data_IF_846938240670
#
_entry.id   IF_846938240670
#
_cell.length_a   1.000
_cell.length_b   1.000
_cell.length_c   1.000
_cell.angle_alpha   90.00
_cell.angle_beta   90.00
_cell.angle_gamma   90.00
#
_symmetry.space_group_name_H-M   'P 1'
#
loop_
_entity.id
_entity.type
_entity.pdbx_description
1 polymer ?
#
# COMPACT_ATOMS: atom_id res chain seq x y z
N UNK A 1 -1.80 12.72 -16.84
CA UNK A 1 -1.33 11.71 -16.28
C UNK A 1 -1.02 12.68 -15.74
N UNK A 2 -0.90 12.69 -14.26
CA UNK A 2 0.36 13.60 -13.47
C UNK A 2 1.13 13.20 -12.54
N UNK A 3 2.28 13.85 -13.05
CA UNK A 3 3.28 14.00 -12.01
C UNK A 3 3.25 12.97 -10.49
N UNK A 4 3.35 12.35 -9.97
CA UNK A 4 3.44 12.04 -8.14
C UNK A 4 4.56 12.77 -7.65
N UNK A 5 4.68 13.83 -7.14
CA UNK A 5 5.62 14.90 -6.88
C UNK A 5 6.28 14.15 -5.32
N UNK A 6 7.03 13.47 -5.09
CA UNK A 6 7.38 12.70 -3.33
C UNK A 6 7.71 13.76 -2.49
N UNK A 7 8.02 15.20 -2.57
CA UNK A 7 8.38 16.49 -1.97
C UNK A 7 7.18 17.26 -1.71
N UNK A 8 5.95 16.88 -2.43
CA UNK A 8 3.97 17.21 -2.29
C UNK A 8 4.07 15.95 -1.20
N UNK A 9 4.19 14.43 -1.69
CA UNK A 9 3.55 13.20 -0.92
C UNK A 9 4.13 13.10 0.11
N UNK A 10 5.13 13.79 0.47
CA UNK A 10 5.34 13.76 1.74
C UNK A 10 4.34 14.33 2.99
N UNK A 11 3.98 15.52 2.54
CA UNK A 11 3.07 16.18 3.11
C UNK A 11 1.36 15.14 3.23
N UNK A 12 1.63 14.04 2.74
CA UNK A 12 0.32 13.56 2.91
C UNK A 12 0.35 12.25 3.65
N UNK A 13 -0.93 11.80 4.37
CA UNK A 13 -1.18 10.53 4.84
C UNK A 13 -1.43 9.39 4.01
N UNK A 14 -0.87 7.99 3.87
CA UNK A 14 -0.74 7.02 3.66
C UNK A 14 -1.70 5.53 4.52
N UNK A 15 -2.31 5.23 3.94
CA UNK A 15 -3.48 4.24 4.40
C UNK A 15 -3.38 2.75 3.67
N UNK A 16 -3.50 1.73 4.01
CA UNK A 16 -3.42 0.63 3.03
C UNK A 16 -5.69 -0.34 3.24
N UNK A 17 -5.70 -0.99 2.47
CA UNK A 17 -6.98 -1.29 3.00
C UNK A 17 -6.85 -2.74 3.16
N UNK A 18 -6.95 -3.83 4.22
CA UNK A 18 -6.96 -5.02 4.05
C UNK A 18 -7.95 -5.78 3.56
N UNK A 19 -7.97 -7.01 3.59
CA UNK A 19 -9.11 -7.91 3.02
C UNK A 19 -9.97 -7.46 2.03
N UNK A 20 -9.55 -6.50 1.25
CA UNK A 20 -10.27 -5.78 -0.10
C UNK A 20 -10.59 -7.38 -1.00
N UNK A 21 -9.57 -8.05 -1.31
CA UNK A 21 -9.77 -9.40 -2.00
C UNK A 21 -9.62 -10.54 -1.36
N UNK A 22 -10.38 -11.41 -1.82
CA UNK A 22 -10.63 -12.84 -1.53
C UNK A 22 -9.27 -13.83 -1.44
N UNK A 23 -9.22 -14.20 -0.11
CA UNK A 23 -8.12 -15.18 0.34
C UNK A 23 -6.88 -14.38 0.01
N UNK A 24 -6.46 -12.70 0.22
CA UNK A 24 -5.62 -11.62 -0.06
C UNK A 24 -4.49 -12.11 1.88
N UNK A 25 -5.51 -12.52 2.65
CA UNK A 25 -4.93 -12.37 4.05
C UNK A 25 -3.74 -13.76 4.94
N UNK A 26 -4.97 -14.35 4.08
CA UNK A 26 -4.33 -16.04 4.23
C UNK A 26 -2.42 -16.14 3.14
N UNK A 27 -2.75 -15.18 1.61
CA UNK A 27 -1.38 -15.24 1.51
C UNK A 27 -0.16 -14.35 1.51
N UNK A 28 -1.09 -13.43 2.42
CA UNK A 28 0.51 -12.56 2.91
C UNK A 28 0.35 -12.96 4.27
N UNK A 29 -0.26 -14.12 5.14
CA UNK A 29 0.60 -14.84 6.75
C UNK A 29 -0.31 -13.81 7.37
N UNK A 30 -1.41 -12.84 7.57
CA UNK A 30 -1.88 -11.81 8.01
C UNK A 30 -2.94 -11.98 8.68
N UNK A 31 -3.86 -12.89 8.02
CA UNK A 31 -5.19 -13.83 8.53
C UNK A 31 -4.92 -13.75 10.16
N UNK A 32 -4.37 -13.91 10.85
CA UNK A 32 -3.82 -14.23 12.86
C UNK A 32 -4.13 -12.44 12.88
N UNK A 33 -4.13 -11.72 12.63
CA UNK A 33 -4.16 -9.94 12.92
C UNK A 33 -5.66 -9.90 12.89
N UNK A 34 -6.35 -10.94 11.45
CA UNK A 34 -7.81 -10.43 11.65
C UNK A 34 -9.39 -11.23 11.85
N UNK A 35 -8.57 -12.37 12.52
CA UNK A 35 -9.43 -13.38 13.23
C UNK A 35 -10.86 -12.68 13.58
N UNK A 36 -11.02 -11.91 14.47
CA UNK A 36 -11.66 -11.41 15.29
C UNK A 36 -12.53 -10.26 14.70
N UNK A 37 -11.95 -9.90 13.03
CA UNK A 37 -13.05 -8.86 12.50
C UNK A 37 -14.49 -9.44 11.25
N UNK A 38 -15.21 -9.27 12.14
CA UNK A 38 -16.37 -9.77 11.18
C UNK A 38 -16.65 -8.85 10.16
N UNK A 39 -16.83 -9.23 9.19
CA UNK A 39 -17.06 -8.33 7.99
C UNK A 39 -18.18 -8.59 6.89
N UNK A 40 -19.57 -7.57 6.74
CA UNK A 40 -20.64 -7.75 5.82
C UNK A 40 -19.84 -7.98 4.21
N UNK A 41 -20.20 -9.13 3.71
CA UNK A 41 -19.92 -9.53 2.16
C UNK A 41 -18.74 -9.71 1.85
N UNK A 42 -17.87 -9.07 0.88
CA UNK A 42 -16.83 -8.41 0.59
C UNK A 42 -16.52 -7.43 0.68
N UNK A 43 -16.76 -6.52 2.24
CA UNK A 43 -15.78 -5.41 2.93
C UNK A 43 -14.43 -5.79 2.64
N UNK A 44 -14.26 -4.91 3.26
CA UNK A 44 -13.21 -5.06 3.82
C UNK A 44 -12.61 -5.36 4.80
N UNK A 45 -11.54 -5.69 5.85
CA UNK A 45 -11.31 -6.46 7.26
C UNK A 45 -11.04 -4.87 7.82
N UNK A 46 -10.47 -4.11 7.28
CA UNK A 46 -10.08 -2.74 8.13
C UNK A 46 -9.46 -1.96 6.83
N UNK A 47 -8.87 -0.66 7.66
CA UNK A 47 -7.90 0.21 7.12
C UNK A 47 -6.68 0.29 8.03
N UNK A 48 -5.51 0.55 7.76
CA UNK A 48 -4.15 0.85 8.59
C UNK A 48 -3.26 1.71 8.08
N UNK A 49 -2.50 2.88 8.91
CA UNK A 49 -1.54 3.69 8.61
C UNK A 49 -0.78 3.14 8.25
N UNK A 50 0.52 3.39 7.33
CA UNK A 50 1.66 3.18 6.88
C UNK A 50 2.33 4.25 6.76
N UNK A 51 1.65 5.44 6.48
CA UNK A 51 2.65 6.85 6.94
C UNK A 51 1.75 7.77 7.33
N UNK A 52 1.92 8.54 8.43
CA UNK A 52 1.51 9.48 8.93
C UNK A 52 2.63 10.72 9.15
N UNK A 53 2.61 11.94 8.24
CA UNK A 53 3.82 13.11 8.43
C UNK A 53 3.61 13.22 9.76
N UNK A 54 4.40 14.26 10.31
CA UNK A 54 4.77 14.94 12.10
C UNK A 54 4.48 13.84 13.22
N UNK A 55 4.60 12.34 12.89
CA UNK A 55 4.73 11.42 14.07
C UNK A 55 5.86 11.20 14.21
N UNK A 56 6.42 11.38 15.46
CA UNK A 56 7.42 11.36 16.33
C UNK A 56 7.94 9.54 16.41
N UNK A 57 7.70 8.56 15.76
CA UNK A 57 7.91 7.62 15.61
C UNK A 57 7.78 7.02 14.02
N UNK A 58 8.17 5.36 13.78
CA UNK A 58 7.83 4.80 12.77
C UNK A 58 7.49 5.23 11.85
N UNK A 59 5.96 5.64 11.77
CA UNK A 59 5.06 6.09 10.83
C UNK A 59 4.99 7.64 10.14
N UNK A 60 6.13 8.14 11.28
CA UNK A 60 6.54 9.23 10.53
C UNK A 60 7.53 9.17 9.63
N UNK A 61 8.14 8.02 9.21
CA UNK A 61 9.46 7.73 8.01
C UNK A 61 8.81 7.70 6.52
N UNK A 62 9.12 8.88 6.02
CA UNK A 62 8.53 8.63 4.50
C UNK A 62 9.16 7.53 3.74
N UNK A 63 8.39 6.42 2.86
CA UNK A 63 9.06 5.26 2.84
C UNK A 63 8.45 4.89 1.26
N UNK A 64 7.92 6.22 0.26
CA UNK A 64 7.83 5.85 -0.74
C UNK A 64 8.77 5.74 -1.68
N UNK A 65 8.92 5.35 -2.67
CA UNK A 65 10.67 5.32 -3.82
C UNK A 65 9.72 4.80 -4.96
N UNK A 66 10.53 5.66 -6.15
CA UNK A 66 9.71 5.62 -7.84
C UNK A 66 10.50 4.36 -7.97
N UNK A 67 11.36 3.72 -7.46
CA UNK A 67 12.83 3.20 -8.41
C UNK A 67 13.33 1.74 -7.66
N UNK A 68 12.97 1.87 -6.65
CA UNK A 68 14.10 1.00 -5.58
C UNK A 68 13.40 0.51 -4.32
N UNK A 69 13.70 -0.42 -3.91
CA UNK A 69 13.02 -0.84 -2.61
C UNK A 69 14.11 -1.10 -1.82
N UNK A 70 14.32 -0.38 -0.98
CA UNK A 70 15.21 -0.66 0.38
C UNK A 70 14.86 -2.03 1.45
N UNK A 71 15.77 -2.48 1.83
CA UNK A 71 15.54 -3.50 2.62
C UNK A 71 16.29 -3.25 4.56
N UNK A 72 15.99 -3.47 5.21
CA UNK A 72 16.14 -3.04 6.16
C UNK A 72 17.80 -3.63 6.49
N UNK A 73 18.61 -3.22 7.43
CA UNK A 73 20.25 -3.11 7.62
C UNK A 73 20.15 -4.89 8.38
N UNK A 74 21.10 -5.99 8.08
CA UNK A 74 21.53 -6.86 8.68
C UNK A 74 21.61 -6.93 9.94
N UNK A 75 20.18 -7.39 10.67
CA UNK A 75 20.05 -7.46 11.95
C UNK A 75 19.31 -6.57 13.01
N UNK A 76 18.96 -5.47 11.68
CA UNK A 76 17.67 -4.96 12.50
C UNK A 76 16.41 -5.17 12.46
N UNK A 77 16.10 -6.76 11.94
CA UNK A 77 14.88 -7.08 12.19
C UNK A 77 15.63 -8.50 12.15
N UNK A 78 14.94 -9.70 13.59
CA UNK A 78 14.80 -10.96 14.26
C UNK A 78 14.45 -11.76 12.91
N UNK A 79 15.05 -12.71 12.16
CA UNK A 79 14.42 -13.62 11.62
C UNK A 79 14.50 -13.79 10.15
N UNK A 80 14.14 -14.39 9.18
CA UNK A 80 14.27 -14.22 7.87
C UNK A 80 13.07 -12.87 7.81
N UNK A 81 14.14 -12.08 6.56
CA UNK A 81 13.07 -11.09 6.10
C UNK A 81 11.52 -11.21 5.49
N UNK A 82 12.11 -12.48 4.89
CA UNK A 82 10.49 -12.37 4.27
C UNK A 82 9.57 -11.78 3.12
N UNK A 83 10.69 -10.75 2.73
CA UNK A 83 9.79 -9.74 1.69
C UNK A 83 9.06 -10.11 0.88
N UNK A 84 7.65 -9.30 1.18
CA UNK A 84 6.58 -9.77 0.01
C UNK A 84 6.68 -8.63 -0.57
N UNK A 85 5.79 -8.53 -1.49
CA UNK A 85 5.94 -7.72 -2.80
C UNK A 85 4.31 -7.70 -2.73
N UNK A 86 3.38 -6.45 -2.96
CA UNK A 86 2.62 -6.49 -2.58
C UNK A 86 2.14 -5.63 -3.90
N UNK A 87 1.43 -5.69 -5.19
CA UNK A 87 1.35 -4.95 -6.27
C UNK A 87 -0.24 -4.53 -6.29
N UNK A 88 -0.34 -3.45 -5.96
CA UNK A 88 -1.91 -2.90 -5.26
C UNK A 88 -1.90 -1.44 -6.69
N UNK A 89 -3.10 -1.16 -6.42
CA UNK A 89 -3.57 0.50 -7.12
C UNK A 89 -3.50 1.19 -6.12
N UNK A 90 -2.62 2.31 -5.98
CA UNK A 90 -2.78 3.30 -5.21
C UNK A 90 -3.74 4.59 -5.52
N UNK A 91 -4.58 4.88 -4.65
CA UNK A 91 -5.50 6.27 -5.33
C UNK A 91 -4.76 7.35 -4.02
N UNK A 92 -4.86 8.42 -4.80
CA UNK A 92 -4.83 9.70 -4.18
C UNK A 92 -6.34 10.38 -4.34
N UNK A 93 -6.85 11.01 -2.92
CA UNK A 93 -7.79 11.26 -2.73
C UNK A 93 -7.43 12.95 -1.69
N UNK A 94 -8.61 13.85 -1.92
CA UNK A 94 -8.67 15.34 -1.13
C UNK A 94 -9.76 14.78 -0.50
N UNK A 95 -9.25 15.28 0.70
CA UNK A 95 -10.01 14.95 2.14
C UNK A 95 -10.92 16.22 2.39
N UNK A 96 -12.21 16.11 2.28
CA UNK A 96 -13.25 16.75 2.95
C UNK A 96 -13.88 16.58 4.02
N UNK A 97 -13.46 17.63 4.82
CA UNK A 97 -13.76 17.43 5.97
C UNK A 97 -15.03 18.51 6.36
N UNK A 98 -15.72 17.73 7.91
CA UNK A 98 -17.08 18.58 8.39
C UNK A 98 -16.59 18.77 10.06
N UNK A 99 -15.70 20.38 9.59
CA UNK A 99 -15.52 20.01 10.91
C UNK A 99 -14.56 19.64 11.90
N UNK A 100 -14.51 18.96 12.51
CA UNK A 100 -13.24 17.92 13.12
C UNK A 100 -13.41 16.14 12.30
N UNK A 101 -14.37 15.76 11.63
CA UNK A 101 -14.68 14.79 11.07
C UNK A 101 -14.70 14.65 9.86
N UNK A 102 -14.02 13.44 8.98
CA UNK A 102 -14.21 13.44 7.15
C UNK A 102 -15.22 13.23 6.83
N UNK A 103 -15.84 14.21 6.01
CA UNK A 103 -17.26 14.02 5.69
C UNK A 103 -17.00 12.73 4.32
N UNK A 104 -16.21 12.97 3.24
CA UNK A 104 -15.83 12.18 2.45
C UNK A 104 -14.61 12.36 1.79
N UNK A 105 -13.90 11.27 0.84
CA UNK A 105 -12.97 10.98 -0.06
C UNK A 105 -13.16 11.45 -1.57
N UNK A 106 -12.29 12.13 -1.71
CA UNK A 106 -12.76 12.37 -3.17
C UNK A 106 -11.72 12.05 -4.36
N UNK A 107 -11.43 11.26 -4.95
CA UNK A 107 -10.39 10.91 -5.82
C UNK A 107 -10.28 11.10 -6.93
N UNK A 108 -8.83 11.39 -7.19
CA UNK A 108 -8.70 12.38 -8.36
C UNK A 108 -7.67 11.93 -9.49
N UNK A 109 -6.60 11.17 -9.02
CA UNK A 109 -5.63 10.14 -9.45
C UNK A 109 -5.30 8.79 -9.02
N UNK A 110 -4.95 8.15 -9.71
CA UNK A 110 -4.67 6.35 -9.52
C UNK A 110 -3.36 5.76 -10.13
N UNK A 111 -2.71 5.16 -9.82
CA UNK A 111 -1.79 4.33 -10.23
C UNK A 111 -1.01 3.17 -9.77
N UNK A 112 0.19 2.54 -10.09
CA UNK A 112 0.80 1.18 -9.51
C UNK A 112 1.52 1.76 -8.06
N UNK A 113 1.04 0.93 -7.28
CA UNK A 113 1.51 0.93 -6.17
C UNK A 113 2.59 -0.44 -5.26
N UNK A 114 2.94 -0.91 -4.74
CA UNK A 114 3.65 -1.98 -4.01
C UNK A 114 4.11 -1.50 -2.62
N UNK A 115 2.56 -2.04 -2.01
CA UNK A 115 2.73 -2.48 -0.29
C UNK A 115 3.60 -3.38 0.19
N UNK A 116 4.60 -3.37 -0.08
CA UNK A 116 5.83 -4.14 0.28
C UNK A 116 5.65 -4.71 1.85
N UNK A 117 5.57 -5.91 2.54
CA UNK A 117 5.71 -6.17 3.63
C UNK A 117 6.72 -6.90 3.97
N UNK A 118 7.09 -6.92 5.57
CA UNK A 118 8.46 -7.73 5.84
C UNK A 118 7.69 -8.71 7.01
N UNK A 119 8.29 -9.71 7.19
CA UNK A 119 8.10 -10.82 8.59
C UNK A 119 8.56 -10.07 9.48
N UNK A 120 7.76 -9.59 10.70
CA UNK A 120 7.71 -8.94 11.71
C UNK A 120 7.22 -10.07 12.75
N UNK A 121 7.75 -11.14 13.60
CA UNK A 121 6.79 -11.65 14.27
C UNK A 121 6.46 -11.26 15.54
N UNK A 122 5.19 -11.20 16.07
CA UNK A 122 4.58 -10.75 17.61
C UNK A 122 4.66 -9.26 17.09
N UNK A 123 5.04 -8.51 15.96
CA UNK A 123 4.45 -6.90 15.65
C UNK A 123 3.12 -6.57 16.20
N UNK A 124 2.80 -5.92 17.24
CA UNK A 124 1.50 -5.75 17.81
C UNK A 124 0.41 -5.04 16.73
N UNK A 125 0.74 -4.62 15.35
CA UNK A 125 0.20 -4.17 14.14
C UNK A 125 0.63 -4.38 12.94
N UNK A 126 -0.27 -4.83 12.16
CA UNK A 126 0.29 -4.62 10.73
C UNK A 126 1.49 -3.60 10.28
N UNK A 127 1.18 -2.37 10.52
CA UNK A 127 2.07 -1.20 10.33
C UNK A 127 3.05 -1.10 10.61
N UNK A 128 3.54 -1.98 11.43
CA UNK A 128 4.96 -2.13 12.05
C UNK A 128 5.47 -3.19 10.72
N UNK A 129 5.10 -4.35 9.99
CA UNK A 129 5.22 -4.96 8.74
C UNK A 129 5.40 -4.27 7.39
N UNK A 130 4.59 -3.11 7.43
CA UNK A 130 4.68 -2.17 5.71
C UNK A 130 5.18 -1.03 5.87
N UNK A 131 5.95 -0.43 7.25
CA UNK A 131 6.95 0.75 7.00
C UNK A 131 8.22 0.51 8.03
N UNK A 132 9.33 0.07 7.17
CA UNK A 132 10.64 -0.04 8.18
C UNK A 132 11.87 0.90 7.48
N UNK A 133 11.24 2.09 7.23
CA UNK A 133 11.75 2.88 7.06
C UNK A 133 11.92 3.68 5.26
N UNK A 134 12.75 4.47 4.72
CA UNK A 134 12.93 4.82 3.47
C UNK A 134 12.86 4.00 2.29
N UNK A 135 12.12 3.85 1.39
CA UNK A 135 12.09 3.23 0.25
C UNK A 135 11.91 2.02 0.37
N UNK A 136 10.47 1.75 1.40
CA UNK A 136 10.17 0.29 2.31
C UNK A 136 8.88 0.16 1.13
N UNK A 137 8.48 1.13 0.43
CA UNK A 137 7.11 1.10 -0.36
C UNK A 137 7.43 1.66 -1.84
N UNK A 138 6.93 0.77 -2.54
CA UNK A 138 6.83 1.59 -4.12
C UNK A 138 5.80 2.12 -5.16
N UNK A 139 5.80 2.97 -5.28
CA UNK A 139 5.04 4.11 -5.99
C UNK A 139 5.38 4.77 -7.64
N UNK A 140 4.34 4.37 -8.48
CA UNK A 140 4.71 5.12 -10.26
C UNK A 140 5.02 6.27 -9.92
N UNK A 141 5.76 6.96 -10.82
CA UNK A 141 5.84 8.41 -10.96
C UNK A 141 5.24 8.97 -11.28
N UNK A 142 4.18 8.35 -11.85
CA UNK A 142 2.94 8.82 -12.63
C UNK A 142 1.86 8.59 -12.43
N UNK A 143 0.32 9.19 -12.35
CA UNK A 143 -0.64 8.85 -11.59
C UNK A 143 -1.78 8.98 -13.12
N UNK A 144 -2.68 8.33 -13.25
CA UNK A 144 -3.81 8.51 -14.57
C UNK A 144 -4.84 9.74 -13.35
N UNK A 145 -5.54 10.22 -14.11
CA UNK A 145 -6.57 11.27 -13.66
C UNK A 145 -7.89 10.39 -13.39
N UNK A 146 -8.53 10.65 -12.71
CA UNK A 146 -9.84 10.04 -12.49
C UNK A 146 -10.85 10.88 -11.91
N UNK A 147 -12.05 11.07 -12.46
CA UNK A 147 -13.41 11.71 -11.68
C UNK A 147 -13.79 10.49 -10.74
N UNK A 148 -13.88 9.13 -10.62
CA UNK A 148 -14.85 8.57 -9.75
C UNK A 148 -14.20 7.33 -10.06
N UNK A 149 -14.32 6.29 -8.95
CA UNK A 149 -14.54 4.76 -8.92
C UNK A 149 -15.33 4.09 -9.11
N UNK A 150 -16.68 4.67 -9.90
CA UNK A 150 -17.94 3.81 -10.25
C UNK A 150 -16.96 2.54 -11.08
N UNK A 151 -18.39 1.49 -10.96
CA UNK A 151 -17.79 0.34 -11.88
C UNK A 151 -17.30 0.12 -13.46
N UNK A 152 -18.19 1.34 -13.66
CA UNK A 152 -18.23 1.51 -15.21
C UNK A 152 -17.72 3.23 -15.65
N UNK A 153 -16.81 3.45 -14.61
CA UNK A 153 -16.60 4.76 -14.61
C UNK A 153 -15.05 4.49 -15.21
N UNK A 154 -14.16 5.56 -15.06
CA UNK A 154 -12.69 5.79 -15.79
C UNK A 154 -11.89 4.37 -15.62
N UNK A 155 -12.11 3.45 -14.42
CA UNK A 155 -11.13 2.70 -14.35
C UNK A 155 -11.31 1.25 -15.09
N UNK A 156 -12.61 1.50 -15.52
CA UNK A 156 -13.48 -0.12 -15.82
C UNK A 156 -12.56 -1.05 -16.35
N UNK A 157 -11.82 -0.37 -17.54
CA UNK A 157 -10.74 -1.00 -18.77
C UNK A 157 -9.00 -1.12 -18.42
N UNK A 158 -8.74 -0.85 -17.20
CA UNK A 158 -7.65 -0.68 -16.54
C UNK A 158 -7.17 -2.07 -16.15
N UNK A 159 -6.16 -2.61 -16.09
CA UNK A 159 -5.65 -3.87 -15.37
C UNK A 159 -4.23 -3.65 -14.45
N UNK A 160 -4.11 -4.21 -13.67
CA UNK A 160 -2.92 -4.29 -12.43
C UNK A 160 -2.12 -5.86 -13.00
N UNK A 161 -1.16 -5.30 -13.64
CA UNK A 161 0.41 -6.75 -13.94
C UNK A 161 1.55 -6.39 -13.42
N UNK A 162 2.26 -7.51 -12.49
CA UNK A 162 3.42 -7.31 -11.76
C UNK A 162 4.01 -8.54 -12.29
N UNK A 163 5.50 -7.91 -12.71
CA UNK A 163 6.25 -9.20 -13.50
C UNK A 163 7.88 -8.82 -11.99
N UNK A 164 8.30 -9.63 -11.81
CA UNK A 164 9.36 -10.07 -11.25
C UNK A 164 10.30 -10.68 -11.96
N UNK A 165 11.35 -10.00 -12.11
CA UNK A 165 12.81 -10.41 -12.68
C UNK A 165 13.73 -10.47 -11.91
N UNK A 166 14.48 -11.64 -12.21
CA UNK A 166 15.73 -11.87 -11.40
C UNK A 166 16.97 -11.36 -13.02
N UNK A 167 18.04 -11.09 -12.23
CA UNK A 167 19.41 -10.32 -13.42
C UNK A 167 19.82 -11.54 -14.26
N UNK A 168 19.46 -13.15 -13.84
CA UNK A 168 19.34 -13.62 -14.71
C UNK A 168 18.63 -13.76 -15.66
N UNK A 169 17.68 -13.05 -16.61
CA UNK A 169 16.19 -12.90 -17.25
C UNK A 169 15.38 -13.32 -16.82
N UNK A 170 15.30 -14.48 -16.07
CA UNK A 170 13.78 -15.34 -15.75
C UNK A 170 12.89 -14.23 -15.03
N UNK A 171 11.74 -14.21 -15.75
CA UNK A 171 10.34 -13.88 -15.90
C UNK A 171 9.65 -14.69 -14.46
N UNK A 172 9.01 -14.03 -13.75
CA UNK A 172 7.72 -14.68 -13.35
C UNK A 172 6.90 -13.31 -12.98
N UNK A 173 5.41 -13.78 -13.57
CA UNK A 173 4.64 -12.45 -13.85
C UNK A 173 3.32 -13.21 -13.18
N UNK A 174 2.70 -12.17 -12.21
CA UNK A 174 1.35 -12.42 -11.74
C UNK A 174 0.13 -11.30 -12.22
N UNK A 175 -0.60 -11.59 -12.90
CA UNK A 175 -1.72 -10.24 -12.95
C UNK A 175 -2.89 -10.13 -11.93
N UNK A 176 -3.59 -8.97 -11.41
CA UNK A 176 -4.17 -9.08 -10.23
C UNK A 176 -5.26 -8.52 -11.47
N UNK A 177 -6.55 -9.44 -11.32
CA UNK A 177 -7.84 -9.09 -12.26
C UNK A 177 -8.75 -8.37 -11.30
#
# INVERSE_FOLDING_TARGET
MIDIDLGEVRNWFGFGVAGNFAGHLEQAGEAGDFVKVVTEGYAPKGIFPWYAPGRDDFLGEFPLSTDSILLPEPGEVEGPLNLQIEPEVGVACHVVWNGDTVARLEPFALGAFNDCSIRRPGAPKISHKKNWGPASKGVAPQFFEISDLTPDGPTATMRLVCYLSRRSGRRRGRAAR
#
